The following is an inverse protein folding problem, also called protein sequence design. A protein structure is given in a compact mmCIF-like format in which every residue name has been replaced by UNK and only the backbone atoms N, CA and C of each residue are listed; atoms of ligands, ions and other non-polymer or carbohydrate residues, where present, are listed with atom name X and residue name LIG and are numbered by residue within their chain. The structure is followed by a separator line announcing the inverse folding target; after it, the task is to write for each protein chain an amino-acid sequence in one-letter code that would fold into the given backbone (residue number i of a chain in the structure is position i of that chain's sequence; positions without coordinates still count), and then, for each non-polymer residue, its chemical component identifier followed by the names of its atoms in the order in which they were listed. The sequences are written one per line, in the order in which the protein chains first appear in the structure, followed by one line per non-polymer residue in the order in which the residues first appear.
data_IF_131676912770
#
_entry.id   IF_131676912770
#
_cell.length_a   1.000
_cell.length_b   1.000
_cell.length_c   1.000
_cell.angle_alpha   90.00
_cell.angle_beta   90.00
_cell.angle_gamma   90.00
#
_symmetry.space_group_name_H-M   'P 1'
#
loop_
_entity.id
_entity.type
_entity.pdbx_description
1 polymer ?
#
# COMPACT_ATOMS: atom_id res chain seq x y z
N UNK A 1 24.03 14.38 12.26
CA UNK A 1 23.01 13.52 12.74
C UNK A 1 22.74 12.33 11.89
N UNK A 2 23.28 11.40 12.95
CA UNK A 2 23.13 10.17 12.12
C UNK A 2 21.82 9.50 12.13
N UNK A 3 21.63 8.35 11.81
CA UNK A 3 20.08 7.71 11.43
C UNK A 3 19.63 7.28 12.89
N UNK A 4 20.33 6.63 14.37
CA UNK A 4 20.06 6.19 15.46
C UNK A 4 19.87 7.84 16.06
N UNK A 5 20.31 8.86 16.35
CA UNK A 5 19.98 10.08 16.45
C UNK A 5 17.98 10.60 16.42
N UNK A 6 18.62 10.11 14.78
CA UNK A 6 16.92 10.88 14.20
C UNK A 6 15.64 9.51 14.64
N UNK A 7 16.11 8.41 15.00
CA UNK A 7 15.50 7.27 15.49
C UNK A 7 14.91 7.94 16.94
N UNK A 8 16.16 8.13 17.63
CA UNK A 8 15.87 8.72 19.10
C UNK A 8 14.99 9.71 19.32
N UNK A 9 15.20 10.69 18.81
CA UNK A 9 14.29 11.89 18.42
C UNK A 9 12.90 11.95 18.24
N UNK A 10 12.37 10.82 17.08
CA UNK A 10 11.17 10.51 16.90
C UNK A 10 10.68 9.60 18.10
N UNK A 11 11.54 8.69 18.61
CA UNK A 11 10.83 7.97 19.99
C UNK A 11 10.74 9.15 20.93
N UNK A 12 11.62 9.58 21.31
CA UNK A 12 10.61 10.82 22.55
C UNK A 12 10.00 11.11 21.92
N UNK A 13 9.75 12.02 20.91
CA UNK A 13 8.26 12.82 20.70
C UNK A 13 7.34 12.01 20.14
N UNK A 14 7.41 10.61 20.16
CA UNK A 14 6.12 10.07 20.02
C UNK A 14 6.14 9.12 21.44
N UNK A 15 6.65 8.95 22.40
CA UNK A 15 6.70 8.76 23.00
C UNK A 15 6.66 7.09 23.35
N UNK A 16 7.26 6.75 22.13
CA UNK A 16 7.77 5.15 22.29
C UNK A 16 9.01 4.65 23.22
N UNK A 17 9.42 3.73 23.57
CA UNK A 17 9.81 3.82 24.47
C UNK A 17 11.18 2.57 23.44
N UNK A 18 12.45 1.65 23.85
CA UNK A 18 12.99 1.17 23.34
C UNK A 18 12.83 -0.57 23.35
N UNK A 19 11.74 -0.78 23.80
CA UNK A 19 11.64 -2.11 23.98
C UNK A 19 10.81 -3.04 22.87
N UNK A 20 9.66 -2.02 22.92
CA UNK A 20 8.69 -2.67 21.53
C UNK A 20 7.90 -1.26 20.81
N UNK A 21 7.89 -1.50 19.66
CA UNK A 21 7.32 -0.33 18.89
C UNK A 21 6.41 -0.82 17.81
N UNK A 22 4.79 0.38 17.43
CA UNK A 22 4.39 0.04 16.81
C UNK A 22 4.32 0.37 15.06
N UNK A 23 4.20 0.00 14.41
CA UNK A 23 4.44 0.31 12.91
C UNK A 23 2.69 -0.06 11.79
N UNK A 24 2.46 1.40 11.77
CA UNK A 24 1.42 1.14 10.73
C UNK A 24 1.54 0.78 9.53
N UNK A 25 1.11 -0.15 8.65
CA UNK A 25 1.42 -0.06 7.57
C UNK A 25 0.25 0.27 6.61
N UNK A 26 0.73 1.65 5.59
CA UNK A 26 -0.17 1.41 4.18
C UNK A 26 -0.50 0.19 3.23
N UNK A 27 -1.37 0.59 2.44
CA UNK A 27 -1.49 -0.06 1.23
C UNK A 27 -0.59 -0.18 0.76
N UNK A 28 0.23 1.02 0.40
CA UNK A 28 1.11 0.69 -0.80
C UNK A 28 2.38 -0.15 -0.14
N UNK A 29 2.49 0.02 1.23
CA UNK A 29 3.83 -0.77 1.73
C UNK A 29 3.47 -2.23 1.55
N UNK A 30 1.98 -2.70 2.08
CA UNK A 30 1.24 -3.72 1.68
C UNK A 30 1.81 -4.80 0.41
N UNK A 31 1.34 -4.04 -1.00
CA UNK A 31 1.86 -4.25 -1.81
C UNK A 31 3.14 -4.49 -2.56
N UNK A 32 3.98 -3.68 -2.15
CA UNK A 32 5.11 -3.93 -2.05
C UNK A 32 5.79 -4.93 -1.51
N UNK A 33 5.60 -5.28 0.10
CA UNK A 33 5.57 -5.98 1.20
C UNK A 33 5.76 -7.53 -0.10
N UNK A 34 4.35 -7.96 -0.14
CA UNK A 34 3.58 -8.60 -1.45
C UNK A 34 4.58 -9.46 -2.66
N UNK A 35 4.76 -8.08 -2.79
CA UNK A 35 6.14 -8.68 -4.55
C UNK A 35 7.54 -8.64 -3.81
N UNK A 36 7.81 -8.19 -2.64
CA UNK A 36 9.25 -8.79 -2.09
C UNK A 36 9.35 -9.77 -0.98
N UNK A 37 8.96 -11.19 -1.06
CA UNK A 37 8.76 -12.10 -0.21
C UNK A 37 9.93 -12.87 0.50
N UNK A 38 11.05 -12.33 -0.02
CA UNK A 38 12.00 -12.55 0.73
C UNK A 38 12.70 -11.32 1.74
N UNK A 39 12.03 -10.27 1.85
CA UNK A 39 12.18 -9.05 2.35
C UNK A 39 11.60 -9.26 3.99
N UNK A 40 12.49 -9.51 5.22
CA UNK A 40 12.17 -10.02 6.18
C UNK A 40 11.95 -8.38 6.89
N UNK A 41 10.55 -7.81 7.22
CA UNK A 41 10.27 -6.65 7.04
C UNK A 41 10.43 -6.34 8.25
N UNK A 42 10.22 -7.25 9.43
CA UNK A 42 10.32 -7.26 10.98
C UNK A 42 11.77 -7.48 11.33
N UNK A 43 12.64 -7.94 10.95
CA UNK A 43 13.81 -7.97 11.38
C UNK A 43 14.49 -6.37 11.01
N UNK A 44 13.91 -6.03 9.89
CA UNK A 44 14.73 -4.84 8.99
C UNK A 44 13.99 -3.51 10.02
N UNK A 45 12.44 -3.48 10.30
CA UNK A 45 12.13 -2.90 11.41
C UNK A 45 13.21 -2.58 12.67
N UNK A 46 13.16 -3.67 13.31
CA UNK A 46 13.58 -3.56 14.78
C UNK A 46 15.30 -2.75 14.25
N UNK A 47 15.80 -3.50 13.35
CA UNK A 47 17.20 -2.79 12.78
C UNK A 47 17.24 -1.56 12.68
N UNK A 48 16.48 -0.83 12.20
CA UNK A 48 16.68 0.66 12.03
C UNK A 48 15.66 1.67 12.87
N UNK A 49 15.21 1.13 13.65
CA UNK A 49 14.17 1.23 14.50
C UNK A 49 14.61 1.49 16.21
N UNK A 50 16.14 0.78 16.31
CA UNK A 50 16.99 0.26 17.71
C UNK A 50 15.75 -0.27 18.32
N UNK A 51 14.90 -1.13 18.55
CA UNK A 51 14.19 -1.83 19.42
C UNK A 51 14.64 -2.90 19.09
N UNK A 52 14.01 -4.18 20.49
CA UNK A 52 14.10 -5.26 20.69
C UNK A 52 12.73 -6.13 19.90
N UNK A 53 11.79 -4.84 19.64
CA UNK A 53 10.19 -5.45 19.04
C UNK A 53 9.45 -5.16 18.39
N UNK A 54 9.33 -5.37 16.72
CA UNK A 54 8.03 -5.00 16.19
C UNK A 54 6.62 -5.35 16.19
N UNK A 55 5.79 -4.27 16.29
CA UNK A 55 4.37 -5.08 16.27
C UNK A 55 3.88 -4.11 14.59
N UNK A 56 3.63 -4.98 13.45
CA UNK A 56 3.73 -4.13 12.48
C UNK A 56 1.55 -4.49 12.83
N UNK A 57 1.07 -3.02 12.48
CA UNK A 57 -0.46 -2.96 12.37
C UNK A 57 -1.06 -2.19 10.77
N UNK A 58 -1.81 -2.99 10.43
CA UNK A 58 -3.08 -1.86 9.54
C UNK A 58 -4.51 -2.50 9.57
N UNK A 59 -5.36 -1.08 9.23
CA UNK A 59 -6.24 -1.90 9.34
C UNK A 59 -7.54 -2.90 8.53
N UNK A 60 -8.30 -3.09 9.18
CA UNK A 60 -8.98 -4.32 8.58
C UNK A 60 -9.77 -3.43 7.31
N UNK A 61 -9.76 -2.53 6.89
CA UNK A 61 -10.28 -1.76 6.07
C UNK A 61 -9.69 -2.09 4.50
N UNK A 62 -8.23 -1.71 4.83
CA UNK A 62 -7.48 -1.90 3.95
C UNK A 62 -6.42 -3.20 3.69
N UNK A 63 -6.91 -3.78 4.99
CA UNK A 63 -6.82 -5.40 4.50
C UNK A 63 -7.19 -5.91 3.37
N UNK A 64 -8.60 -5.68 3.73
CA UNK A 64 -9.50 -6.13 2.66
C UNK A 64 -9.53 -5.69 1.28
N UNK A 65 -8.93 -4.62 1.34
CA UNK A 65 -8.59 -4.16 -0.18
C UNK A 65 -7.22 -4.65 -0.72
N UNK A 66 -6.42 -4.47 0.48
CA UNK A 66 -4.93 -5.54 -0.20
C UNK A 66 -6.03 -7.10 -0.50
N UNK A 67 -6.60 -8.08 0.42
CA UNK A 67 -6.74 -8.92 0.23
C UNK A 67 -7.44 -9.11 -1.69
N UNK A 68 -8.36 -8.35 -1.84
CA UNK A 68 -9.35 -7.93 -2.98
C UNK A 68 -8.01 -7.88 -4.12
N UNK A 69 -7.09 -6.94 -4.13
CA UNK A 69 -6.44 -6.59 -5.41
C UNK A 69 -5.09 -8.22 -5.38
N UNK A 70 -4.73 -8.34 -4.65
CA UNK A 70 -4.34 -9.73 -4.21
C UNK A 70 -4.65 -11.00 -5.37
N UNK A 71 -5.90 -11.07 -4.85
CA UNK A 71 -6.72 -12.32 -5.26
C UNK A 71 -7.23 -12.08 -6.67
N UNK A 72 -6.79 -11.04 -7.51
CA UNK A 72 -6.42 -10.50 -8.85
C UNK A 72 -5.65 -11.05 -9.40
N UNK A 73 -4.58 -10.96 -8.59
CA UNK A 73 -3.40 -10.95 -9.17
C UNK A 73 -2.53 -12.45 -9.95
N UNK A 74 -3.74 -13.73 -9.68
CA UNK A 74 -2.97 -14.65 -9.74
C UNK A 74 -1.83 -15.23 -9.26
N UNK A 75 -1.49 -14.77 -8.45
CA UNK A 75 -0.50 -15.81 -7.95
C UNK A 75 -1.12 -16.83 -6.33
N UNK A 76 -0.58 -17.66 -6.68
CA UNK A 76 -1.10 -18.93 -6.14
C UNK A 76 -0.31 -19.37 -4.61
N UNK A 77 0.44 -18.10 -3.97
CA UNK A 77 0.93 -18.19 -2.53
C UNK A 77 0.25 -17.65 -1.29
N UNK A 78 -0.90 -17.85 -0.93
CA UNK A 78 -1.22 -16.87 0.34
C UNK A 78 0.10 -15.96 0.77
N UNK A 79 -0.24 -14.82 1.26
CA UNK A 79 0.46 -13.76 1.92
C UNK A 79 0.75 -14.33 3.16
N UNK A 80 2.03 -15.22 3.28
CA UNK A 80 2.44 -15.89 4.42
C UNK A 80 2.58 -14.36 5.16
N UNK A 81 3.10 -13.10 4.99
CA UNK A 81 3.66 -12.12 5.86
C UNK A 81 2.17 -11.59 6.27
N UNK A 82 1.23 -11.87 5.87
CA UNK A 82 -0.11 -10.95 6.02
C UNK A 82 0.13 -11.87 7.67
N UNK A 83 0.15 -13.25 8.01
CA UNK A 83 -0.09 -13.50 9.56
C UNK A 83 1.12 -12.60 10.28
N UNK A 84 1.72 -11.77 10.16
CA UNK A 84 2.46 -11.22 11.31
C UNK A 84 1.96 -9.54 10.96
N UNK A 85 0.90 -9.29 10.66
CA UNK A 85 0.74 -8.07 10.85
C UNK A 85 -0.51 -8.00 11.55
N UNK A 86 -0.85 -7.26 12.62
CA UNK A 86 -2.32 -7.29 13.34
C UNK A 86 -3.09 -6.40 12.67
N UNK A 87 -4.24 -6.80 12.72
CA UNK A 87 -5.46 -6.01 12.23
C UNK A 87 -6.43 -5.00 13.15
N UNK A 88 -6.13 -3.81 12.82
CA UNK A 88 -7.05 -2.78 13.38
C UNK A 88 -8.32 -3.19 13.28
N UNK A 89 -9.01 -3.42 14.17
CA UNK A 89 -10.79 -3.04 13.79
C UNK A 89 -11.32 -1.83 13.60
N UNK A 90 -12.10 -2.14 12.47
CA UNK A 90 -12.96 -0.84 12.15
C UNK A 90 -13.92 -0.94 11.81
N UNK A 91 -14.92 -0.01 12.40
CA UNK A 91 -16.07 0.01 12.49
C UNK A 91 -16.76 1.37 11.70
N UNK A 92 -17.04 1.07 10.08
CA UNK A 92 -17.39 2.07 9.53
C UNK A 92 -18.81 1.61 8.54
N UNK A 93 -19.79 2.31 8.01
CA UNK A 93 -20.40 2.58 7.07
C UNK A 93 -20.05 1.45 5.78
N UNK A 94 -20.81 0.88 5.05
CA UNK A 94 -20.67 0.17 3.93
C UNK A 94 -20.23 1.40 2.94
N UNK A 95 -19.18 1.19 1.80
CA UNK A 95 -18.36 2.17 1.06
C UNK A 95 -17.49 3.36 1.93
N UNK A 96 -17.29 3.27 3.23
CA UNK A 96 -16.58 3.86 3.63
C UNK A 96 -14.89 3.99 3.22
N UNK A 97 -13.97 5.07 2.74
CA UNK A 97 -13.04 4.79 1.89
C UNK A 97 -12.05 4.07 2.81
N UNK A 98 -11.06 2.84 2.60
CA UNK A 98 -9.75 2.45 3.41
C UNK A 98 -8.84 3.57 3.27
N UNK A 99 -8.87 4.36 2.81
CA UNK A 99 -7.54 5.57 3.10
C UNK A 99 -8.07 6.71 3.81
N UNK A 100 -9.35 6.86 3.67
CA UNK A 100 -10.00 7.65 5.43
C UNK A 100 -9.99 6.77 6.28
N UNK A 101 -10.49 5.66 6.26
CA UNK A 101 -10.29 4.90 7.78
C UNK A 101 -8.51 4.92 8.09
N UNK A 102 -7.61 4.52 7.06
CA UNK A 102 -6.15 5.11 7.91
C UNK A 102 -6.16 6.29 7.98
N UNK A 103 -5.94 7.54 7.69
CA UNK A 103 -5.78 8.79 7.95
C UNK A 103 -6.45 8.77 9.24
N UNK A 104 -8.04 8.43 9.60
CA UNK A 104 -8.36 8.80 10.97
C UNK A 104 -8.03 8.12 11.83
N UNK A 105 -7.23 6.36 11.94
CA UNK A 105 -6.95 5.79 12.48
C UNK A 105 -5.25 6.81 12.54
N UNK A 106 -4.65 7.03 11.89
CA UNK A 106 -3.35 7.59 11.89
C UNK A 106 -3.27 8.71 13.15
N UNK A 107 -4.12 9.50 13.06
CA UNK A 107 -4.54 10.59 13.98
C UNK A 107 -5.04 10.04 15.18
N UNK A 108 -5.11 9.17 15.66
CA UNK A 108 -5.14 8.31 16.87
C UNK A 108 -4.69 7.16 17.71
N UNK A 109 -3.09 7.26 16.64
CA UNK A 109 -2.55 6.03 17.08
C UNK A 109 -1.00 7.07 16.90
N UNK A 110 -0.99 7.88 18.01
CA UNK A 110 0.13 8.56 18.54
C UNK A 110 1.37 8.68 18.51
N UNK A 111 1.58 7.27 18.89
CA UNK A 111 2.12 6.31 19.32
C UNK A 111 3.15 5.44 18.21
N UNK A 112 2.91 5.63 17.09
CA UNK A 112 3.08 4.67 16.13
C UNK A 112 4.51 5.41 14.91
N UNK A 113 4.90 4.75 14.25
CA UNK A 113 5.82 4.88 13.19
C UNK A 113 4.88 4.84 12.03
N UNK A 114 4.87 5.43 10.65
CA UNK A 114 4.48 4.45 9.51
C UNK A 114 5.06 4.40 8.41
N UNK A 115 4.60 2.88 7.74
CA UNK A 115 5.43 2.14 6.90
C UNK A 115 4.64 2.70 5.90
N UNK A 116 5.11 3.97 4.69
CA UNK A 116 4.37 4.35 3.32
C UNK A 116 5.35 4.18 2.42
N UNK A 117 4.67 4.12 1.15
CA UNK A 117 5.06 4.30 0.19
C UNK A 117 4.24 5.35 -1.31
N UNK A 118 2.87 5.65 0.01
CA UNK A 118 2.29 7.39 -0.90
C UNK A 118 2.81 8.61 -0.12
N UNK A 119 3.31 8.86 -1.21
CA UNK A 119 4.18 10.32 -1.28
C UNK A 119 3.05 11.07 -1.10
N UNK A 120 2.06 11.24 -1.31
CA UNK A 120 1.06 11.99 -0.64
C UNK A 120 0.66 11.95 0.78
N UNK A 121 0.70 10.97 1.44
CA UNK A 121 0.42 10.70 2.24
C UNK A 121 1.88 11.35 3.08
N UNK A 122 2.75 11.44 2.45
CA UNK A 122 4.43 11.78 3.77
C UNK A 122 4.54 13.32 3.51
N UNK A 123 4.03 14.01 2.53
CA UNK A 123 3.50 15.46 2.53
C UNK A 123 2.74 15.76 3.90
N UNK A 124 1.60 14.85 4.05
CA UNK A 124 0.45 15.04 4.98
C UNK A 124 1.09 14.65 6.52
N UNK A 125 1.79 14.18 6.50
CA UNK A 125 1.31 12.89 8.10
C UNK A 125 2.62 13.90 9.08
N UNK A 126 1.85 13.87 9.92
CA UNK A 126 2.91 14.72 11.01
C UNK A 126 3.73 13.59 11.57
N UNK A 127 3.36 11.82 11.51
CA UNK A 127 3.85 10.80 11.61
C UNK A 127 5.22 10.55 11.38
N UNK A 128 6.04 10.59 12.12
CA UNK A 128 7.54 9.99 10.95
C UNK A 128 6.98 8.20 10.18
N UNK A 129 7.61 8.69 8.94
CA UNK A 129 7.61 7.66 8.11
C UNK A 129 8.80 7.24 7.80
N UNK A 130 8.41 5.13 7.85
CA UNK A 130 9.20 4.69 7.15
C UNK A 130 9.12 4.58 5.50
N UNK A 131 9.98 4.63 4.91
CA UNK A 131 9.74 4.69 3.21
C UNK A 131 10.64 3.31 2.96
N UNK A 132 10.20 2.51 1.62
CA UNK A 132 11.18 1.43 0.55
C UNK A 132 11.72 2.40 0.00
N UNK A 133 13.00 2.64 -0.04
CA UNK A 133 14.08 2.58 -1.45
C UNK A 133 15.02 2.13 -1.80
N UNK A 134 15.05 1.66 -3.05
CA UNK A 134 16.35 0.55 -3.80
C UNK A 134 16.27 -0.52 -2.66
N UNK A 135 15.19 -1.55 -2.55
CA UNK A 135 15.03 -2.29 -1.35
C UNK A 135 15.26 -2.57 -0.17
N UNK A 136 15.36 -0.98 0.35
CA UNK A 136 15.96 -0.88 1.65
C UNK A 136 14.84 -0.01 2.75
N UNK A 137 14.52 -0.19 4.08
CA UNK A 137 13.95 0.67 4.41
C UNK A 137 14.61 1.97 4.84
N UNK A 138 14.06 3.04 4.86
CA UNK A 138 14.64 4.61 5.07
C UNK A 138 13.61 5.62 6.20
N UNK A 139 14.35 6.08 7.29
CA UNK A 139 13.17 6.80 8.38
C UNK A 139 13.36 7.89 7.62
N UNK A 140 12.14 8.79 7.02
CA UNK A 140 12.22 9.82 6.30
C UNK A 140 12.01 10.99 7.34
N UNK A 141 12.42 12.05 7.40
CA UNK A 141 12.60 13.12 8.15
C UNK A 141 11.81 14.07 7.53
N UNK A 142 10.44 14.16 8.14
CA UNK A 142 9.76 15.73 8.18
C UNK A 142 10.20 16.76 7.03
N UNK A 143 12.07 17.45 7.25
CA UNK A 143 12.43 18.14 6.59
C UNK A 143 12.50 17.72 4.93
N UNK A 144 12.95 16.05 5.44
CA UNK A 144 13.56 15.71 3.45
C UNK A 144 11.89 15.50 3.13
N UNK A 145 10.49 15.40 3.68
CA UNK A 145 9.42 15.44 2.56
C UNK A 145 9.14 17.05 1.82
N UNK A 146 9.61 17.70 2.49
CA UNK A 146 9.65 19.25 2.05
C UNK A 146 11.23 19.44 0.70
N UNK A 147 11.66 18.89 0.84
CA UNK A 147 12.72 19.12 -0.19
C UNK A 147 12.30 19.22 -1.58
N UNK A 148 12.41 20.13 -1.79
CA UNK A 148 11.83 20.03 -3.54
C UNK A 148 12.44 18.92 -4.60
N UNK A 149 13.63 18.05 -4.25
CA UNK A 149 14.49 17.10 -5.48
C UNK A 149 13.35 15.92 -4.86
N UNK A 150 13.39 16.01 -3.17
CA UNK A 150 12.09 14.73 -3.14
C UNK A 150 10.30 14.75 -3.44
N UNK A 151 9.95 15.79 -3.60
CA UNK A 151 8.91 16.34 -3.87
C UNK A 151 8.58 16.06 -5.56
N UNK A 152 9.44 16.92 -6.49
CA UNK A 152 9.71 16.10 -8.05
C UNK A 152 9.74 15.07 -7.71
N UNK A 153 10.88 14.01 -7.23
CA UNK A 153 10.86 13.09 -7.42
C UNK A 153 9.45 11.95 -7.14
N UNK A 154 8.42 12.32 -6.07
CA UNK A 154 7.31 11.93 -5.41
C UNK A 154 6.22 12.45 -7.06
N UNK A 155 6.47 13.48 -7.19
CA UNK A 155 5.36 14.05 -8.62
C UNK A 155 5.36 12.68 -9.60
N UNK A 156 7.01 12.78 -10.24
CA UNK A 156 7.72 12.18 -11.23
C UNK A 156 6.84 10.85 -10.91
N UNK A 157 6.73 9.86 -9.78
CA UNK A 157 6.43 8.84 -9.59
C UNK A 157 5.02 8.44 -9.49
N UNK A 158 4.19 9.54 -9.02
CA UNK A 158 2.40 9.99 -9.18
C UNK A 158 2.21 9.76 -10.88
N UNK A 159 2.62 10.72 -11.45
CA UNK A 159 2.69 11.06 -13.04
C UNK A 159 3.16 9.33 -13.70
N UNK A 160 3.72 9.03 -13.42
CA UNK A 160 4.01 7.32 -14.03
C UNK A 160 2.92 6.25 -13.65
N UNK A 161 2.64 6.45 -12.60
CA UNK A 161 1.62 5.42 -11.92
C UNK A 161 0.64 6.05 -12.82
N UNK A 162 0.33 7.15 -12.79
CA UNK A 162 -1.48 7.65 -13.64
C UNK A 162 -1.18 7.54 -15.03
N UNK A 163 -0.58 7.96 -15.42
CA UNK A 163 -0.06 7.16 -16.93
C UNK A 163 0.04 5.83 -16.95
N UNK A 164 0.42 4.85 -16.43
CA UNK A 164 0.31 3.20 -16.34
C UNK A 164 -1.14 2.92 -16.03
N UNK A 165 -1.90 3.76 -15.27
CA UNK A 165 -3.27 3.30 -15.44
C UNK A 165 -4.35 3.92 -16.31
N UNK A 166 -3.68 4.97 -17.52
CA UNK A 166 -5.11 5.28 -18.44
C UNK A 166 -4.42 4.14 -19.80
N UNK A 167 -3.19 3.81 -19.53
CA UNK A 167 -2.27 3.12 -20.73
C UNK A 167 -3.00 1.86 -20.50
N UNK A 168 -3.71 0.90 -19.52
CA UNK A 168 -4.14 -0.20 -19.03
C UNK A 168 -6.16 -0.08 -19.65
N UNK A 169 -6.38 1.39 -19.16
CA UNK A 169 -7.62 1.67 -19.49
C UNK A 169 -8.04 1.51 -20.71
N UNK A 170 -6.98 1.69 -21.12
CA UNK A 170 -7.25 2.41 -22.86
C UNK A 170 -6.80 0.39 -23.89
N UNK A 171 -5.92 -0.24 -23.09
CA UNK A 171 -6.11 -1.55 -23.53
C UNK A 171 -7.88 -2.30 -22.96
N UNK A 172 -8.19 -1.94 -22.15
CA UNK A 172 -9.33 -2.80 -21.84
C UNK A 172 -10.53 -2.53 -22.43
N UNK A 173 -10.57 -1.06 -22.87
CA UNK A 173 -11.92 -0.80 -23.59
C UNK A 173 -11.14 -1.09 -25.49
N UNK A 174 -10.11 -1.78 -25.89
CA UNK A 174 -9.93 -1.56 -26.83
C UNK A 174 -10.11 -3.13 -27.32
N UNK A 175 -10.11 -4.32 -25.82
CA UNK A 175 -10.19 -5.47 -26.07
C UNK A 175 -11.47 -5.73 -25.96
N UNK A 176 -12.37 -4.98 -25.33
CA UNK A 176 -13.98 -5.01 -24.77
C UNK A 176 -14.77 -4.40 -26.75
N UNK A 177 -14.41 -3.37 -27.34
CA UNK A 177 -14.65 -3.07 -28.50
C UNK A 177 -14.15 -4.33 -29.43
N UNK A 178 -12.93 -4.81 -29.90
CA UNK A 178 -12.58 -6.00 -30.72
C UNK A 178 -13.20 -7.20 -30.39
N UNK A 179 -13.69 -7.49 -28.61
CA UNK A 179 -14.70 -8.28 -28.50
C UNK A 179 -16.06 -7.89 -28.92
N UNK A 180 -16.52 -7.03 -28.87
CA UNK A 180 -18.19 -6.47 -29.40
C UNK A 180 -17.97 -6.72 -31.15
N UNK A 181 -17.26 -6.24 -31.76
CA UNK A 181 -16.73 -5.99 -33.07
C UNK A 181 -17.15 -7.65 -33.63
N UNK A 182 -16.26 -8.68 -32.67
CA UNK A 182 -16.21 -10.01 -33.44
C UNK A 182 -17.63 -10.72 -32.71
N UNK A 183 -18.49 -10.30 -31.89
CA UNK A 183 -19.52 -10.94 -31.42
C UNK A 183 -20.69 -10.12 -32.63
N UNK A 184 -20.45 -9.30 -33.25
CA UNK A 184 -21.59 -9.10 -34.22
C UNK A 184 -21.35 -9.57 -35.86
N UNK A 185 -20.23 -10.63 -35.83
CA UNK A 185 -19.94 -11.29 -36.98
C UNK A 185 -20.59 -12.94 -36.70
N UNK A 186 -21.25 -13.14 -35.26
CA UNK A 186 -22.02 -14.57 -35.25
C UNK A 186 -24.10 -14.28 -34.88
N UNK A 187 -24.31 -13.33 -35.35
CA UNK A 187 -25.79 -13.06 -35.64
C UNK A 187 -26.01 -13.18 -36.92
N UNK A 188 -25.18 -14.27 -37.91
CA UNK A 188 -26.58 -14.87 -39.32
C UNK A 188 -26.93 -16.54 -39.01
N UNK A 189 -28.12 -16.23 -38.71
CA UNK A 189 -28.70 -18.23 -38.56
C UNK A 189 -28.44 -19.02 -37.15
N UNK A 190 -29.66 -18.12 -36.36
CA UNK A 190 -29.89 -19.00 -35.48
C UNK A 190 -31.67 -19.72 -35.57
N UNK A 191 -31.97 -19.31 -37.20
CA UNK A 191 -33.06 -20.01 -37.48
C UNK A 191 -33.18 -21.03 -38.26
N UNK A 192 -32.01 -21.78 -38.05
CA UNK A 192 -32.20 -23.03 -39.05
C UNK A 192 -31.81 -24.28 -37.96
N UNK A 193 -31.63 -24.24 -36.71
CA UNK A 193 -31.28 -25.00 -35.60
C UNK A 193 -32.36 -25.49 -34.62
N UNK A 194 -34.02 -24.90 -35.18
CA UNK A 194 -35.00 -25.11 -35.17
C UNK A 194 -36.27 -25.59 -35.60
N UNK A 195 -35.44 -26.74 -36.75
CA UNK A 195 -36.89 -27.05 -37.75
C UNK A 195 -36.75 -28.37 -38.14
N UNK A 196 -35.72 -29.50 -36.78
CA UNK A 196 -35.84 -30.51 -36.78
C UNK A 196 -36.19 -30.73 -35.54
N UNK A 197 -37.27 -30.72 -34.77
CA UNK A 197 -37.43 -31.69 -33.64
C UNK A 197 -39.14 -31.95 -33.99
#
# INVERSE_FOLDING_TARGET
MTLKSLVEFYKERLDVGNDRCNVLCDLTFLKWLSRNKHFDAISRLKSILFVDDVTMKTTKCLNSEFEQWFSTTKRGERNFFMKNISLIVCKHPEGYSSKKCFESKLKKYERCFVCSNDYILHQKTKTPVITVRRKSLFVLKPEDSLKEEYINWCNTKQERYENSKKGDKRKFQDAAESSLKRGRKRKKSTRDFFLNL
#
